data_IF_886678078764
#
_entry.id   IF_886678078764
#
_cell.length_a   1.000
_cell.length_b   1.000
_cell.length_c   1.000
_cell.angle_alpha   90.00
_cell.angle_beta   90.00
_cell.angle_gamma   90.00
#
_symmetry.space_group_name_H-M   'P 1'
#
loop_
_entity.id
_entity.type
_entity.pdbx_description
1 polymer ?
#
# COMPACT_ATOMS: atom_id res chain seq x y z
N UNK A 1 -1.22 -11.71 18.26
CA UNK A 1 -1.77 -12.65 17.35
C UNK A 1 -3.00 -11.63 16.85
N UNK A 2 -2.57 -10.91 15.43
CA UNK A 2 -3.58 -9.63 15.08
C UNK A 2 -3.56 -9.26 13.59
N UNK A 3 -3.13 -10.47 12.82
CA UNK A 3 -2.75 -10.41 11.51
C UNK A 3 -4.24 -10.68 11.26
N UNK A 4 -5.23 -10.35 10.72
CA UNK A 4 -6.20 -10.21 10.17
C UNK A 4 -7.11 -9.31 9.55
N UNK A 5 -6.99 -7.88 10.01
CA UNK A 5 -7.37 -7.19 9.70
C UNK A 5 -7.20 -6.26 8.55
N UNK A 6 -5.89 -5.83 8.26
CA UNK A 6 -5.90 -5.08 7.02
C UNK A 6 -6.42 -5.77 5.79
N UNK A 7 -5.96 -6.95 5.99
CA UNK A 7 -6.20 -7.70 4.41
C UNK A 7 -7.96 -7.92 3.99
N UNK A 8 -8.63 -8.41 5.03
CA UNK A 8 -10.21 -8.13 5.02
C UNK A 8 -10.55 -7.28 4.58
N UNK A 9 -10.13 -5.99 5.32
CA UNK A 9 -10.59 -4.64 4.69
C UNK A 9 -9.99 -4.40 3.29
N UNK A 10 -9.10 -4.76 2.78
CA UNK A 10 -8.75 -4.69 1.10
C UNK A 10 -9.86 -6.00 0.55
N UNK A 11 -9.82 -7.17 0.59
CA UNK A 11 -10.73 -8.24 0.37
C UNK A 11 -12.29 -8.03 0.15
N UNK A 12 -12.54 -6.87 1.02
CA UNK A 12 -14.00 -7.14 1.37
C UNK A 12 -14.77 -6.23 0.42
N UNK A 13 -13.72 -4.96 0.28
CA UNK A 13 -14.29 -4.05 -0.47
C UNK A 13 -13.91 -3.70 -1.79
N UNK A 14 -13.08 -4.73 -2.04
CA UNK A 14 -12.95 -4.97 -3.89
C UNK A 14 -13.89 -5.75 -4.33
N UNK A 15 -14.34 -6.65 -3.59
CA UNK A 15 -15.83 -7.05 -3.65
C UNK A 15 -17.34 -6.53 -3.46
N UNK A 16 -17.05 -5.14 -3.13
CA UNK A 16 -18.39 -4.47 -3.04
C UNK A 16 -18.26 -3.32 -4.15
N UNK A 17 -18.25 -3.98 -5.63
CA UNK A 17 -18.69 -3.33 -6.59
C UNK A 17 -20.21 -2.75 -6.58
N UNK A 18 -20.45 -2.12 -6.03
CA UNK A 18 -21.92 -1.84 -6.29
C UNK A 18 -22.22 -1.83 -7.61
N UNK A 19 -23.83 -2.86 -7.90
CA UNK A 19 -24.32 -2.99 -8.90
C UNK A 19 -24.87 -1.57 -8.76
N UNK A 20 -24.63 -0.56 -9.60
CA UNK A 20 -26.16 0.52 -10.04
C UNK A 20 -27.04 0.10 -10.59
N UNK A 21 -27.89 -0.07 -9.38
CA UNK A 21 -29.27 -0.06 -9.82
C UNK A 21 -30.02 0.95 -10.34
N UNK A 22 -30.30 0.96 -11.74
CA UNK A 22 -30.53 2.30 -12.38
C UNK A 22 -32.04 1.67 -11.91
N UNK A 23 -32.84 2.56 -11.19
CA UNK A 23 -34.30 2.40 -10.89
C UNK A 23 -34.92 3.96 -11.74
N UNK A 24 -35.15 3.83 -12.90
CA UNK A 24 -36.12 4.52 -14.13
C UNK A 24 -37.21 5.08 -13.08
N UNK A 25 -37.36 4.99 -11.89
CA UNK A 25 -38.98 5.62 -11.47
C UNK A 25 -38.61 7.26 -11.05
N UNK A 26 -38.87 8.18 -12.43
CA UNK A 26 -38.91 9.80 -12.69
C UNK A 26 -40.09 10.13 -11.43
N UNK A 27 -41.19 9.02 -11.05
CA UNK A 27 -42.14 9.97 -10.25
C UNK A 27 -42.11 9.97 -8.91
N UNK A 28 -40.82 9.49 -8.29
CA UNK A 28 -40.34 9.49 -6.70
C UNK A 28 -39.08 10.15 -6.57
N UNK A 29 -38.41 10.96 -7.37
CA UNK A 29 -36.75 11.34 -7.21
C UNK A 29 -37.23 12.86 -6.39
N UNK A 30 -36.07 12.86 -5.04
CA UNK A 30 -36.37 13.70 -4.55
C UNK A 30 -34.85 14.71 -4.83
N UNK A 31 -33.93 14.06 -5.38
CA UNK A 31 -32.81 14.79 -5.83
C UNK A 31 -31.65 14.06 -6.80
N UNK A 32 -31.00 14.90 -7.77
CA UNK A 32 -30.39 13.86 -8.59
C UNK A 32 -29.14 14.09 -8.20
N UNK A 33 -28.33 12.52 -8.49
CA UNK A 33 -26.44 12.23 -8.14
C UNK A 33 -26.09 13.12 -9.61
N UNK A 34 -24.48 13.03 -9.43
CA UNK A 34 -23.85 13.01 -10.33
C UNK A 34 -24.01 12.76 -12.05
N UNK A 35 -24.77 11.52 -12.21
CA UNK A 35 -25.04 10.46 -13.08
C UNK A 35 -26.12 11.06 -14.30
N UNK A 36 -26.99 11.55 -12.76
CA UNK A 36 -28.50 12.24 -13.27
C UNK A 36 -29.29 10.75 -12.84
N UNK A 37 -29.13 10.28 -12.17
CA UNK A 37 -29.76 9.20 -11.42
C UNK A 37 -30.18 9.88 -10.37
N UNK A 38 -31.43 9.08 -9.42
CA UNK A 38 -32.60 9.69 -8.44
C UNK A 38 -32.31 8.83 -7.57
N UNK A 39 -32.49 10.30 -6.39
CA UNK A 39 -31.92 9.78 -5.11
C UNK A 39 -32.93 10.34 -4.08
N UNK A 40 -33.29 9.46 -2.81
CA UNK A 40 -34.02 9.39 -1.70
C UNK A 40 -34.19 10.81 -1.16
N UNK A 41 -34.84 11.55 -0.60
CA UNK A 41 -34.65 12.37 0.49
C UNK A 41 -34.00 11.29 1.85
N UNK A 42 -32.67 12.37 2.23
CA UNK A 42 -32.09 11.64 3.42
C UNK A 42 -31.09 10.51 3.22
N UNK A 43 -30.87 10.07 1.89
CA UNK A 43 -29.80 9.53 1.61
C UNK A 43 -28.48 10.23 1.25
N UNK A 44 -27.39 9.28 1.78
CA UNK A 44 -26.12 9.90 1.42
C UNK A 44 -25.45 8.82 0.80
N UNK A 45 -24.42 8.96 -0.12
CA UNK A 45 -23.38 8.11 -1.11
C UNK A 45 -22.29 8.91 -1.25
N UNK A 46 -21.46 7.58 -1.72
CA UNK A 46 -19.99 7.89 -2.34
C UNK A 46 -20.05 7.48 -3.85
N UNK A 47 -19.57 8.74 -5.01
CA UNK A 47 -19.42 9.04 -6.20
C UNK A 47 -17.71 8.22 -5.99
N UNK A 48 -17.63 7.53 -7.26
CA UNK A 48 -16.09 7.04 -7.91
C UNK A 48 -15.48 7.15 -6.27
N UNK A 49 -15.84 6.25 -5.45
CA UNK A 49 -14.88 6.26 -4.08
C UNK A 49 -14.70 7.07 -3.33
N UNK A 50 -14.81 8.59 -3.38
CA UNK A 50 -14.10 10.07 -3.24
C UNK A 50 -15.31 10.97 -3.36
N UNK A 51 -16.21 10.89 -3.47
CA UNK A 51 -16.86 12.39 -3.48
C UNK A 51 -18.48 11.91 -2.63
N UNK A 52 -18.42 12.29 -1.81
CA UNK A 52 -19.65 12.52 -0.96
C UNK A 52 -20.56 13.30 -0.60
N UNK A 53 -21.71 12.86 -1.27
CA UNK A 53 -23.37 13.63 -0.89
C UNK A 53 -24.25 13.11 -0.34
N UNK A 54 -24.98 14.26 -0.14
CA UNK A 54 -26.39 13.72 0.66
C UNK A 54 -27.89 14.46 -0.11
N UNK A 55 -28.99 13.92 -0.44
CA UNK A 55 -30.07 14.89 -0.36
C UNK A 55 -30.49 14.87 0.67
N UNK A 56 -31.13 16.13 0.99
CA UNK A 56 -31.84 16.78 2.38
C UNK A 56 -32.92 17.49 1.69
N UNK A 57 -33.35 17.10 0.97
CA UNK A 57 -34.73 18.29 -0.27
C UNK A 57 -35.53 17.42 -1.12
N UNK A 58 -36.45 17.94 -1.14
CA UNK A 58 -37.61 16.86 -2.16
C UNK A 58 -37.47 18.00 -3.44
N UNK A 59 -38.12 17.66 -4.68
CA UNK A 59 -38.61 18.00 -5.58
C UNK A 59 -36.93 18.33 -6.80
N UNK A 60 -36.63 17.22 -6.93
CA UNK A 60 -35.36 17.17 -8.05
C UNK A 60 -34.19 17.94 -8.12
N UNK A 61 -34.67 18.16 -6.70
CA UNK A 61 -33.11 19.35 -6.32
C UNK A 61 -31.66 18.85 -6.62
N UNK A 62 -30.54 19.98 -6.55
CA UNK A 62 -29.55 19.47 -6.76
C UNK A 62 -28.63 18.56 -5.04
N UNK A 63 -28.18 17.76 -5.36
CA UNK A 63 -27.16 17.02 -4.34
C UNK A 63 -26.29 17.77 -3.39
N UNK A 64 -26.20 17.91 -2.01
CA UNK A 64 -25.68 18.62 -1.44
C UNK A 64 -24.09 18.17 -1.47
N UNK A 65 -23.32 18.54 -2.08
CA UNK A 65 -21.78 17.79 -1.76
C UNK A 65 -21.19 18.11 -0.42
N UNK A 66 -20.64 17.42 0.69
CA UNK A 66 -20.71 17.36 1.95
C UNK A 66 -19.04 17.22 1.94
N UNK A 67 -18.32 16.32 1.07
CA UNK A 67 -17.03 16.38 1.16
C UNK A 67 -16.22 15.23 0.44
N UNK A 68 -15.26 14.76 0.85
CA UNK A 68 -13.80 14.23 0.24
C UNK A 68 -13.80 12.82 0.87
N UNK A 69 -14.48 11.69 0.90
CA UNK A 69 -13.67 10.42 1.72
C UNK A 69 -12.18 9.99 0.99
N UNK A 70 -11.91 9.71 2.30
CA UNK A 70 -10.37 9.39 1.82
C UNK A 70 -9.79 7.99 1.55
N UNK A 71 -8.84 7.23 1.31
CA UNK A 71 -8.49 6.23 0.79
C UNK A 71 -8.78 5.40 1.87
N UNK A 72 -8.45 3.95 1.29
CA UNK A 72 -8.93 3.26 2.64
C UNK A 72 -7.94 2.91 3.57
N UNK A 73 -6.40 3.66 2.91
CA UNK A 73 -5.00 3.83 4.06
C UNK A 73 -5.77 4.77 5.18
N UNK A 74 -6.56 5.56 5.50
CA UNK A 74 -7.52 5.73 6.86
C UNK A 74 -8.93 5.77 6.91
N UNK A 75 -9.32 4.67 6.67
CA UNK A 75 -10.49 3.92 6.75
C UNK A 75 -11.62 4.86 6.26
N UNK A 76 -11.67 5.65 5.12
CA UNK A 76 -12.29 6.19 4.30
C UNK A 76 -13.37 7.32 5.00
N UNK A 77 -12.24 7.66 6.10
CA UNK A 77 -12.51 9.17 6.92
C UNK A 77 -13.14 10.38 5.83
N UNK A 78 -14.28 11.09 6.38
CA UNK A 78 -14.38 12.36 5.97
C UNK A 78 -14.16 13.39 6.16
N UNK A 79 -13.08 14.13 4.67
CA UNK A 79 -12.70 15.54 4.85
C UNK A 79 -13.93 16.21 4.15
N UNK A 80 -14.10 17.24 5.54
CA UNK A 80 -15.52 18.19 4.72
C UNK A 80 -14.59 19.74 3.83
N UNK A 81 -16.12 19.84 2.88
CA UNK A 81 -15.63 20.57 1.64
C UNK A 81 -14.88 21.77 2.14
N UNK A 82 -13.49 21.92 1.54
CA UNK A 82 -12.82 22.90 1.93
C UNK A 82 -12.30 22.95 2.92
N UNK A 83 -12.24 21.61 3.40
CA UNK A 83 -10.96 21.52 4.66
C UNK A 83 -10.07 20.81 4.33
N UNK A 84 -8.68 20.86 4.87
CA UNK A 84 -7.58 20.22 4.99
C UNK A 84 -7.33 19.81 6.51
N UNK A 85 -6.74 18.26 6.37
CA UNK A 85 -6.72 17.45 7.84
C UNK A 85 -5.50 16.83 7.43
N UNK A 86 -4.67 16.65 8.25
CA UNK A 86 -3.27 15.68 9.16
C UNK A 86 -4.12 14.67 9.48
N UNK A 87 -4.04 13.24 9.38
CA UNK A 87 -4.66 11.73 9.88
C UNK A 87 -3.30 11.12 9.85
N UNK A 88 -2.73 10.91 11.11
CA UNK A 88 -1.83 9.83 11.34
C UNK A 88 -0.43 10.18 10.88
N UNK A 89 -0.45 11.60 10.96
CA UNK A 89 0.70 12.19 10.09
C UNK A 89 0.70 12.51 8.49
N UNK A 90 -0.01 12.16 8.16
CA UNK A 90 -0.10 12.32 6.40
C UNK A 90 -0.93 13.35 6.08
N UNK A 91 -0.94 14.21 4.81
CA UNK A 91 -2.05 15.51 4.82
C UNK A 91 -2.84 15.19 3.77
N UNK A 92 -4.00 15.39 4.18
CA UNK A 92 -5.37 15.46 2.97
C UNK A 92 -6.10 16.70 3.11
N UNK A 93 -6.51 16.87 1.77
CA UNK A 93 -7.57 17.76 1.15
C UNK A 93 -8.51 17.84 0.28
N UNK A 94 -9.59 18.58 0.64
CA UNK A 94 -10.94 18.67 -0.25
C UNK A 94 -11.26 20.02 -0.78
N UNK A 95 -10.83 20.95 -1.74
CA UNK A 95 -11.08 21.87 -2.37
C UNK A 95 -12.11 21.89 -2.89
N UNK A 96 -12.98 23.12 -3.28
CA UNK A 96 -14.33 23.19 -4.05
C UNK A 96 -14.79 24.62 -4.48
N UNK A 97 -13.99 24.86 -5.79
CA UNK A 97 -14.40 25.70 -6.43
C UNK A 97 -15.84 25.55 -7.18
N UNK A 98 -16.09 26.63 -8.16
CA UNK A 98 -16.96 27.19 -9.01
C UNK A 98 -17.00 26.28 -10.20
N UNK A 99 -15.44 25.53 -10.30
CA UNK A 99 -15.68 25.01 -11.95
C UNK A 99 -14.71 23.99 -11.49
N UNK A 100 -14.36 23.22 -9.94
CA UNK A 100 -13.88 22.03 -9.75
C UNK A 100 -14.11 21.52 -8.66
N UNK A 101 -14.48 20.22 -8.18
CA UNK A 101 -14.02 19.58 -7.13
C UNK A 101 -12.59 18.49 -7.33
N UNK A 102 -11.85 19.15 -6.09
CA UNK A 102 -10.48 18.47 -5.74
C UNK A 102 -10.46 17.75 -4.82
N UNK A 103 -9.86 16.85 -4.63
CA UNK A 103 -9.60 15.90 -3.62
C UNK A 103 -7.42 15.41 -3.81
N UNK A 104 -6.93 15.72 -2.87
CA UNK A 104 -5.28 15.63 -2.91
C UNK A 104 -5.24 14.66 -1.43
N UNK A 105 -4.35 14.10 -1.90
CA UNK A 105 -3.72 13.36 -0.61
C UNK A 105 -2.21 13.48 -0.64
N UNK A 106 -1.50 13.13 0.11
CA UNK A 106 -0.11 12.98 0.71
C UNK A 106 0.52 11.41 -0.37
N UNK A 107 1.59 11.52 -1.27
CA UNK A 107 1.93 10.77 -2.00
C UNK A 107 2.55 9.40 -0.81
N UNK A 108 2.22 8.13 -0.30
CA UNK A 108 2.82 7.39 0.68
C UNK A 108 3.04 6.32 -0.21
N UNK A 109 4.06 4.84 0.52
CA UNK A 109 3.76 4.06 0.27
C UNK A 109 2.94 2.75 1.13
N UNK A 110 2.15 1.77 1.00
CA UNK A 110 1.75 1.11 1.79
C UNK A 110 2.21 -0.12 1.70
N UNK A 111 2.90 -0.70 2.06
CA UNK A 111 3.26 -2.04 2.75
C UNK A 111 2.47 -3.06 3.93
N UNK A 112 1.64 -3.88 3.44
CA UNK A 112 0.75 -4.49 4.38
C UNK A 112 -0.18 -3.33 5.08
N UNK A 113 0.16 -3.21 6.48
CA UNK A 113 -0.62 -2.14 7.23
C UNK A 113 0.69 -0.79 7.61
N UNK A 114 1.34 -1.10 7.01
CA UNK A 114 2.37 0.25 7.62
C UNK A 114 2.51 1.18 6.37
N UNK A 115 2.35 2.06 7.02
CA UNK A 115 2.49 3.55 5.33
C UNK A 115 3.87 4.35 5.97
N UNK A 116 4.10 4.38 4.72
CA UNK A 116 5.45 5.16 4.77
C UNK A 116 5.57 6.04 3.75
N UNK A 117 5.98 7.21 4.63
CA UNK A 117 6.27 8.65 4.06
C UNK A 117 7.22 8.73 2.56
N UNK A 118 7.01 9.27 1.53
CA UNK A 118 8.28 9.39 -0.04
C UNK A 118 9.40 9.98 0.87
N UNK A 119 10.94 8.69 0.44
CA UNK A 119 12.12 8.79 1.07
C UNK A 119 11.96 8.19 2.37
N UNK A 120 11.23 7.57 2.60
CA UNK A 120 11.27 6.45 4.02
C UNK A 120 12.17 5.58 3.30
N UNK A 121 13.17 4.42 3.94
CA UNK A 121 13.60 3.82 3.98
C UNK A 121 13.30 2.68 4.97
N UNK A 122 12.21 1.02 4.60
CA UNK A 122 12.30 0.20 5.19
C UNK A 122 12.37 -1.23 5.01
N UNK A 123 12.53 -1.84 5.55
CA UNK A 123 12.31 -3.15 5.52
C UNK A 123 11.04 -4.11 5.48
N UNK A 124 11.26 -5.14 4.67
CA UNK A 124 10.07 -6.14 4.62
C UNK A 124 10.99 -7.58 4.32
N UNK A 125 10.87 -8.38 4.45
CA UNK A 125 11.54 -9.83 4.73
C UNK A 125 13.30 -9.66 4.49
N UNK A 126 13.64 -9.84 3.75
CA UNK A 126 15.57 -9.61 3.47
C UNK A 126 15.44 -8.47 2.28
N UNK A 127 14.90 -7.61 2.19
CA UNK A 127 14.70 -6.18 0.86
C UNK A 127 14.73 -5.32 2.08
N UNK A 128 15.71 -4.46 1.56
CA UNK A 128 15.12 -2.93 1.90
C UNK A 128 14.54 -2.49 0.82
N UNK A 129 13.95 -1.77 1.00
CA UNK A 129 12.72 -0.76 0.09
C UNK A 129 13.13 0.78 0.34
N UNK A 130 12.76 1.68 -0.51
CA UNK A 130 13.23 3.11 -0.05
C UNK A 130 11.29 3.43 -0.91
N UNK A 131 10.28 4.54 -0.19
CA UNK A 131 9.12 4.64 -0.67
C UNK A 131 9.29 6.08 -1.75
N UNK A 132 9.09 5.93 -2.52
CA UNK A 132 8.81 7.08 -3.90
C UNK A 132 7.54 7.46 -3.98
N UNK A 133 7.12 8.68 -4.63
CA UNK A 133 6.11 9.06 -4.84
C UNK A 133 5.17 7.85 -5.74
N UNK A 134 5.97 7.38 -6.84
CA UNK A 134 5.38 6.30 -7.92
C UNK A 134 5.45 5.27 -7.27
N UNK A 135 5.77 4.66 -6.23
CA UNK A 135 5.98 3.18 -5.52
C UNK A 135 7.14 2.98 -4.45
N UNK A 136 7.50 1.71 -4.31
CA UNK A 136 8.50 1.60 -3.65
C UNK A 136 9.74 0.66 -4.26
N UNK A 137 10.83 1.01 -4.54
CA UNK A 137 11.97 0.83 -5.12
C UNK A 137 12.72 -0.34 -3.85
N UNK A 138 13.41 -1.21 -4.21
CA UNK A 138 14.38 -2.26 -3.70
C UNK A 138 15.91 -1.56 -3.75
N UNK A 139 16.38 -1.30 -2.59
CA UNK A 139 17.96 -0.55 -2.21
C UNK A 139 19.28 -1.56 -2.36
N UNK A 140 18.31 -2.80 -1.67
CA UNK A 140 19.69 -3.69 -0.91
C UNK A 140 18.64 -5.04 -0.39
N UNK A 141 19.66 -5.61 0.47
CA UNK A 141 19.15 -6.95 0.85
C UNK A 141 19.68 -6.92 2.13
N UNK A 142 19.26 -7.70 3.38
CA UNK A 142 19.78 -7.82 4.56
C UNK A 142 19.83 -9.15 4.93
N UNK A 143 21.09 -9.88 5.39
CA UNK A 143 21.55 -10.91 5.92
C UNK A 143 21.69 -11.11 7.36
N UNK A 144 21.57 -12.39 8.55
CA UNK A 144 21.76 -12.27 9.44
C UNK A 144 23.37 -12.28 9.19
N UNK A 145 24.05 -11.72 10.69
CA UNK A 145 25.68 -12.31 10.72
C UNK A 145 25.72 -13.33 11.74
N UNK A 146 26.52 -13.85 11.68
CA UNK A 146 27.19 -14.70 13.06
C UNK A 146 26.21 -14.13 14.88
N UNK A 147 26.73 -12.83 14.81
CA UNK A 147 25.91 -12.50 15.86
C UNK A 147 24.36 -12.19 16.24
N UNK A 148 23.88 -12.56 14.82
CA UNK A 148 22.46 -12.48 14.75
C UNK A 148 21.91 -10.85 14.39
N UNK A 149 22.84 -10.35 14.05
CA UNK A 149 22.62 -8.57 13.81
C UNK A 149 21.99 -8.72 12.24
N UNK A 150 21.19 -7.66 11.97
CA UNK A 150 20.85 -7.82 10.03
C UNK A 150 21.98 -7.16 9.20
N UNK A 151 22.20 -7.01 8.80
CA UNK A 151 23.17 -6.32 8.13
C UNK A 151 22.81 -6.23 6.33
N UNK A 152 23.14 -4.88 6.09
CA UNK A 152 22.66 -4.37 4.80
C UNK A 152 23.69 -4.68 3.51
N UNK A 153 23.29 -5.02 2.65
CA UNK A 153 24.03 -5.50 1.39
C UNK A 153 23.64 -5.03 0.11
N UNK A 154 24.31 -3.68 -0.33
CA UNK A 154 23.88 -2.84 -1.67
C UNK A 154 23.57 -4.09 -2.92
N UNK A 155 22.78 -3.79 -3.99
CA UNK A 155 22.71 -4.72 -4.76
C UNK A 155 23.31 -4.62 -5.86
N UNK A 156 24.02 -5.93 -6.44
CA UNK A 156 25.26 -6.26 -6.79
C UNK A 156 26.54 -6.79 -5.42
N UNK A 157 26.20 -6.74 -4.65
CA UNK A 157 27.73 -6.85 -3.20
C UNK A 157 26.88 -8.76 -3.19
N UNK A 158 28.19 -9.20 -2.59
CA UNK A 158 28.48 -10.55 -2.13
C UNK A 158 29.46 -10.19 -0.87
N UNK A 159 28.64 -11.11 0.07
CA UNK A 159 29.20 -11.36 1.66
C UNK A 159 29.24 -12.35 1.97
N UNK A 160 30.67 -12.56 3.01
CA UNK A 160 30.85 -14.18 3.59
C UNK A 160 30.45 -14.19 4.85
N UNK A 161 30.01 -14.94 5.60
CA UNK A 161 29.69 -15.07 6.64
C UNK A 161 29.86 -17.10 7.06
N UNK A 162 31.41 -16.83 7.22
CA UNK A 162 31.91 -18.00 7.48
C UNK A 162 32.37 -18.86 5.89
N UNK A 163 31.51 -20.28 6.09
CA UNK A 163 31.17 -20.67 5.09
C UNK A 163 29.65 -20.81 4.12
N UNK A 164 29.18 -19.28 4.74
CA UNK A 164 27.98 -19.37 3.53
C UNK A 164 28.53 -18.23 2.79
N UNK A 165 28.22 -18.24 1.49
CA UNK A 165 27.87 -16.67 0.62
C UNK A 165 26.77 -16.13 0.58
N UNK A 166 26.28 -15.06 0.72
CA UNK A 166 25.33 -14.22 0.56
C UNK A 166 25.44 -13.30 -0.37
N UNK A 167 24.52 -13.38 -1.49
CA UNK A 167 24.53 -12.79 -2.71
C UNK A 167 23.54 -11.83 -2.70
N UNK A 168 23.12 -10.41 -2.66
CA UNK A 168 22.01 -9.96 -3.19
C UNK A 168 22.40 -8.86 -4.65
N UNK A 169 21.75 -9.65 -5.52
CA UNK A 169 21.82 -9.56 -7.37
C UNK A 169 20.60 -9.07 -7.66
N UNK A 170 20.57 -8.22 -9.48
CA UNK A 170 19.41 -8.64 -9.91
C UNK A 170 19.77 -9.82 -10.73
N UNK A 171 18.47 -10.31 -11.15
CA UNK A 171 18.05 -11.44 -12.09
C UNK A 171 19.09 -10.79 -13.69
N UNK A 172 20.05 -11.36 -13.95
CA UNK A 172 20.60 -11.41 -15.25
C UNK A 172 19.36 -11.24 -16.53
N UNK A 173 19.12 -11.92 -16.64
CA UNK A 173 18.12 -12.15 -17.74
C UNK A 173 16.80 -11.26 -17.44
N UNK A 174 16.17 -11.03 -16.08
CA UNK A 174 15.34 -9.83 -15.82
C UNK A 174 15.54 -8.78 -14.70
N UNK A 175 15.94 -8.02 -15.50
CA UNK A 175 16.27 -6.93 -14.47
C UNK A 175 15.43 -6.14 -13.27
N UNK A 176 14.16 -6.48 -13.59
CA UNK A 176 12.60 -5.88 -13.11
C UNK A 176 12.70 -6.86 -11.83
N UNK A 177 13.61 -7.96 -11.53
CA UNK A 177 13.45 -8.57 -10.49
C UNK A 177 14.82 -8.88 -9.27
N UNK A 178 15.05 -8.62 -8.33
CA UNK A 178 16.22 -8.56 -6.84
C UNK A 178 16.03 -9.97 -6.28
N UNK A 179 17.33 -10.74 -6.04
CA UNK A 179 17.78 -11.85 -5.55
C UNK A 179 18.42 -11.67 -4.49
N UNK A 180 17.94 -12.57 -2.98
CA UNK A 180 18.66 -12.80 -2.74
C UNK A 180 18.67 -13.82 -2.22
N UNK A 181 19.97 -14.79 -2.06
CA UNK A 181 20.31 -16.02 -1.90
C UNK A 181 21.68 -16.00 -1.00
N UNK A 182 21.48 -17.64 -0.28
CA UNK A 182 22.58 -17.84 0.31
C UNK A 182 23.49 -19.46 0.03
N UNK A 183 24.31 -19.59 -0.16
CA UNK A 183 24.68 -20.99 -0.43
C UNK A 183 25.79 -21.47 0.00
N UNK A 184 26.42 -22.35 0.23
CA UNK A 184 28.11 -23.29 0.34
C UNK A 184 28.91 -22.15 -0.67
N UNK A 185 30.19 -22.02 -0.01
CA UNK A 185 31.52 -21.16 -0.67
C UNK A 185 32.01 -22.71 -1.59
N UNK A 186 32.00 -22.15 -2.89
CA UNK A 186 32.86 -23.41 -3.76
C UNK A 186 34.38 -22.97 -3.94
N UNK A 187 34.40 -21.21 -3.89
CA UNK A 187 35.69 -21.16 -3.85
C UNK A 187 36.77 -21.80 -2.42
N UNK A 188 36.30 -22.12 -1.84
CA UNK A 188 37.27 -23.05 -1.25
C UNK A 188 36.82 -24.66 -0.94
N UNK A 189 38.35 -25.27 -1.13
CA UNK A 189 38.38 -26.59 -1.13
C UNK A 189 37.51 -27.32 0.11
N UNK A 190 35.88 -27.71 0.50
CA UNK A 190 35.76 -28.31 1.21
C UNK A 190 36.21 -29.45 0.86
N UNK A 191 37.06 -30.32 1.64
CA UNK A 191 37.45 -32.07 2.03
C UNK A 191 36.20 -32.53 2.52
N UNK A 192 34.94 -33.16 1.62
CA UNK A 192 34.43 -34.14 2.55
C UNK A 192 34.95 -35.84 2.55
N UNK A 193 35.72 -35.83 3.14
CA UNK A 193 36.51 -37.15 3.59
C UNK A 193 35.56 -38.17 3.10
N UNK A 194 36.47 -38.90 1.45
CA UNK A 194 35.58 -40.27 1.08
C UNK A 194 35.74 -41.28 2.05
N UNK A 195 36.85 -41.23 2.40
CA UNK A 195 37.31 -42.34 3.64
C UNK A 195 37.76 -42.25 4.70
N UNK A 196 37.24 -41.66 6.12
CA UNK A 196 37.99 -41.59 7.34
C UNK A 196 36.63 -42.19 8.43
N UNK A 197 36.93 -42.66 9.73
CA UNK A 197 36.34 -42.54 10.87
C UNK A 197 36.24 -41.18 11.28
N UNK A 198 35.01 -41.44 12.06
CA UNK A 198 34.37 -40.07 12.79
C UNK A 198 35.68 -38.68 13.09
N UNK A 199 35.38 -37.98 12.39
CA UNK A 199 36.98 -36.77 12.73
C UNK A 199 36.54 -36.24 14.05
N UNK A 200 37.70 -36.40 14.98
CA UNK A 200 37.25 -35.97 16.12
C UNK A 200 37.58 -34.02 16.10
N UNK A 201 37.93 -33.70 15.17
CA UNK A 201 38.65 -32.46 14.92
C UNK A 201 37.16 -31.73 14.40
N UNK A 202 36.03 -32.85 14.09
CA UNK A 202 34.70 -31.68 13.61
C UNK A 202 34.55 -32.09 14.97
N UNK A 203 33.11 -30.86 15.33
CA UNK A 203 32.35 -31.42 16.37
C UNK A 203 31.49 -32.03 15.99
N UNK A 204 31.89 -33.41 16.92
CA UNK A 204 30.59 -34.63 16.58
C UNK A 204 29.19 -34.50 16.35
N UNK A 205 28.49 -34.98 15.66
CA UNK A 205 27.03 -34.16 15.34
C UNK A 205 26.40 -33.71 16.87
N UNK A 206 26.38 -34.01 17.73
CA UNK A 206 25.71 -33.11 18.54
C UNK A 206 26.09 -31.58 19.07
N UNK A 207 28.05 -31.15 18.25
CA UNK A 207 28.58 -29.82 19.20
C UNK A 207 27.72 -29.26 17.87
N UNK A 208 26.69 -29.06 17.53
CA UNK A 208 26.04 -28.20 16.93
C UNK A 208 26.10 -26.51 17.79
N UNK A 209 27.31 -26.26 17.68
CA UNK A 209 27.41 -24.54 17.54
C UNK A 209 26.47 -23.45 16.89
N UNK A 210 25.93 -24.01 15.67
CA UNK A 210 24.93 -23.41 15.17
C UNK A 210 23.63 -24.82 15.98
N UNK A 211 23.13 -23.82 17.10
CA UNK A 211 21.52 -24.48 17.27
C UNK A 211 20.73 -25.11 15.91
N UNK A 212 20.88 -24.51 14.96
CA UNK A 212 19.94 -24.85 13.68
C UNK A 212 20.51 -25.35 12.65
N UNK A 213 20.13 -26.16 12.01
CA UNK A 213 20.67 -26.57 10.79
C UNK A 213 20.91 -25.41 9.76
N UNK A 214 22.20 -25.05 9.16
CA UNK A 214 22.22 -24.21 8.30
C UNK A 214 21.68 -23.98 7.27
N UNK A 215 20.62 -23.30 6.44
CA UNK A 215 19.52 -23.32 5.93
C UNK A 215 20.36 -23.37 4.09
N UNK A 216 19.60 -24.96 4.15
CA UNK A 216 20.77 -25.44 2.68
C UNK A 216 20.63 -24.58 1.75
N UNK A 217 19.82 -24.05 1.40
CA UNK A 217 19.28 -22.91 0.16
C UNK A 217 18.45 -22.04 0.27
N UNK A 218 18.54 -20.88 0.72
CA UNK A 218 17.75 -19.73 1.36
C UNK A 218 17.73 -18.90 -0.34
N UNK A 219 16.36 -18.91 -0.60
CA UNK A 219 16.59 -18.20 -2.34
C UNK A 219 15.14 -17.29 -2.43
N UNK A 220 15.09 -16.00 -2.28
CA UNK A 220 13.84 -15.07 -1.83
C UNK A 220 14.31 -14.31 -3.13
N UNK A 221 13.09 -13.90 -3.60
CA UNK A 221 12.94 -12.51 -4.84
C UNK A 221 11.63 -11.75 -4.46
N UNK A 222 11.80 -10.50 -4.94
CA UNK A 222 11.00 -9.58 -5.12
C UNK A 222 11.30 -9.02 -6.54
N UNK A 223 9.78 -7.97 -6.80
CA UNK A 223 9.95 -7.11 -7.60
C UNK A 223 10.92 -5.74 -7.36
N UNK A 224 11.54 -5.49 -8.03
CA UNK A 224 13.02 -4.18 -7.85
C UNK A 224 11.89 -2.78 -7.51
N UNK A 225 10.73 -3.16 -8.32
CA UNK A 225 9.91 -1.64 -8.35
C UNK A 225 8.66 -2.40 -8.00
N UNK A 226 7.89 -2.01 -7.02
CA UNK A 226 6.25 -1.93 -7.08
C UNK A 226 5.55 -0.86 -6.86
N UNK A 227 4.43 -0.44 -8.06
CA UNK A 227 3.84 0.61 -7.95
C UNK A 227 3.19 0.73 -6.64
N UNK A 228 2.96 2.19 -6.46
CA UNK A 228 1.91 1.85 -5.30
C UNK A 228 0.61 1.79 -5.48
N UNK A 229 0.14 1.26 -4.57
CA UNK A 229 -1.31 0.71 -4.82
C UNK A 229 -2.90 1.74 -4.96
N UNK A 230 -2.24 2.77 -4.29
CA UNK A 230 -3.18 4.22 -4.21
C UNK A 230 -2.66 5.12 -5.56
N UNK A 231 -3.59 4.69 -6.93
CA UNK A 231 -3.11 4.85 -8.01
C UNK A 231 -3.36 6.36 -8.24
N UNK A 232 -4.20 7.41 -6.77
CA UNK A 232 -3.96 8.79 -7.38
C UNK A 232 -4.31 9.41 -5.91
N UNK A 233 -2.80 10.40 -5.92
CA UNK A 233 -2.47 11.64 -5.14
C UNK A 233 -3.63 12.33 -5.34
N UNK A 234 -4.04 12.23 -6.27
CA UNK A 234 -4.92 13.52 -6.71
C UNK A 234 -6.11 13.62 -7.71
N UNK A 235 -7.49 13.89 -7.29
CA UNK A 235 -8.69 13.31 -8.11
C UNK A 235 -9.36 14.42 -8.11
N UNK A 236 -9.48 14.97 -9.90
CA UNK A 236 -10.49 16.16 -10.01
C UNK A 236 -11.69 15.66 -10.72
N UNK A 237 -12.51 16.70 -10.61
CA UNK A 237 -14.39 16.47 -10.60
C UNK A 237 -14.46 17.99 -11.38
N UNK A 238 -14.06 17.96 -12.40
CA UNK A 238 -14.97 19.33 -13.26
C UNK A 238 -16.22 19.31 -13.17
N UNK A 239 -16.93 20.90 -12.60
CA UNK A 239 -18.58 20.75 -12.49
C UNK A 239 -19.04 21.63 -13.83
N UNK A 240 -20.06 21.31 -14.50
CA UNK A 240 -20.58 21.84 -15.81
C UNK A 240 -20.67 22.91 -15.26
N UNK A 241 -21.05 23.81 -16.21
CA UNK A 241 -21.28 25.52 -16.37
C UNK A 241 -22.78 25.67 -15.60
N UNK A 242 -23.85 25.05 -15.98
CA UNK A 242 -24.93 24.94 -15.75
C UNK A 242 -25.10 24.60 -14.00
N UNK A 243 -24.56 24.00 -13.17
CA UNK A 243 -24.65 23.55 -11.65
C UNK A 243 -24.37 25.11 -10.79
N UNK A 244 -25.63 25.09 -10.35
CA UNK A 244 -25.30 26.28 -9.76
C UNK A 244 -24.96 26.40 -8.28
N UNK A 245 -24.27 27.39 -7.97
CA UNK A 245 -23.23 27.12 -6.43
C UNK A 245 -23.73 26.33 -5.23
N UNK A 246 -23.12 24.92 -4.72
CA UNK A 246 -23.49 24.06 -4.01
C UNK A 246 -23.10 25.08 -2.63
N UNK A 247 -24.88 25.43 -2.00
CA UNK A 247 -24.95 26.23 -0.79
C UNK A 247 -24.25 25.83 0.37
N UNK A 248 -23.16 25.94 1.03
CA UNK A 248 -22.12 25.13 1.78
C UNK A 248 -23.37 25.90 3.21
N UNK A 249 -24.01 26.64 3.20
CA UNK A 249 -24.51 27.60 4.25
C UNK A 249 -25.42 25.94 5.03
N UNK A 250 -25.41 25.94 6.25
CA UNK A 250 -26.33 25.66 6.76
C UNK A 250 -28.25 25.49 7.14
N UNK A 251 -29.03 24.86 6.39
CA UNK A 251 -29.86 25.11 6.86
C UNK A 251 -30.27 25.94 8.35
N UNK A 252 -31.24 27.08 7.82
CA UNK A 252 -31.40 27.83 8.83
C UNK A 252 -33.22 27.17 9.16
N UNK A 253 -32.93 26.56 10.86
CA UNK A 253 -34.54 26.32 11.20
C UNK A 253 -34.98 27.29 11.14
N UNK A 254 -36.19 28.23 10.73
CA UNK A 254 -37.24 28.98 11.29
C UNK A 254 -38.47 27.86 12.14
#
# INVERSE_FOLDING_TARGET
MEWKNCQALKAVFDGLRHLYVRNNDEQNCDCRDWYGGCRRNNESWIDDDTWYYSCNSYNRSESKFLGCKTSWRINRTLITANDNRTINGFWYSCDITKFRIKYEQEAACVDDCDVYHVGDTFRHGYFQYICLESGKWITGCFYQNETKDWVLMRIGETRYNGLVKHVCDKYSDYPGRVQYYAQVRDDIPFKTPQNKGINQNLPLQADNRLKYQPVRWLHETASYFTECSDKYNVKIRYLPPTVKEWSTAAPYHR
#
